data_IF_071864112616
#
_entry.id   IF_071864112616
#
_cell.length_a   1.000
_cell.length_b   1.000
_cell.length_c   1.000
_cell.angle_alpha   90.00
_cell.angle_beta   90.00
_cell.angle_gamma   90.00
#
_symmetry.space_group_name_H-M   'P 1'
#
loop_
_entity.id
_entity.type
_entity.pdbx_description
1 polymer ?
#
# COMPACT_ATOMS: atom_id res chain seq x y z
N UNK A 1 9.53 14.72 -26.95
CA UNK A 1 9.30 12.77 -27.55
C UNK A 1 9.49 11.86 -26.43
N UNK A 2 7.84 10.68 -26.95
CA UNK A 2 8.24 10.09 -25.96
C UNK A 2 8.86 8.89 -25.75
N UNK A 3 9.71 8.47 -24.80
CA UNK A 3 10.93 7.51 -24.84
C UNK A 3 10.30 6.39 -23.49
N UNK A 4 10.48 4.78 -23.70
CA UNK A 4 10.60 4.31 -22.55
C UNK A 4 11.60 3.51 -22.05
N UNK A 5 12.00 3.27 -20.85
CA UNK A 5 13.23 2.59 -20.82
C UNK A 5 12.67 1.45 -19.18
N UNK A 6 13.61 0.84 -18.42
CA UNK A 6 13.60 0.23 -18.19
C UNK A 6 13.53 0.60 -16.86
N UNK A 7 13.11 0.37 -15.35
CA UNK A 7 13.05 0.61 -14.06
C UNK A 7 14.66 0.26 -13.49
N UNK A 8 15.50 1.13 -12.45
CA UNK A 8 16.17 1.04 -11.99
C UNK A 8 16.45 1.18 -10.35
N UNK A 9 16.19 0.22 -9.91
CA UNK A 9 15.71 0.60 -8.49
C UNK A 9 16.57 1.59 -7.34
N UNK A 10 17.50 1.46 -7.62
CA UNK A 10 18.30 2.40 -6.87
C UNK A 10 18.21 3.91 -7.60
N UNK A 11 18.22 4.15 -8.66
CA UNK A 11 18.34 5.13 -9.77
C UNK A 11 16.63 6.04 -9.60
N UNK A 12 15.56 5.12 -9.31
CA UNK A 12 14.83 5.85 -10.11
C UNK A 12 13.46 5.85 -9.17
N UNK A 13 13.56 5.00 -7.74
CA UNK A 13 12.98 5.05 -6.96
C UNK A 13 12.06 6.07 -6.59
N UNK A 14 13.49 7.36 -6.06
CA UNK A 14 12.92 8.68 -6.09
C UNK A 14 12.12 9.57 -6.88
N UNK A 15 12.54 9.16 -8.08
CA UNK A 15 12.00 9.80 -9.68
C UNK A 15 10.08 8.96 -9.46
N UNK A 16 10.03 8.12 -9.09
CA UNK A 16 8.73 7.28 -9.22
C UNK A 16 8.03 7.78 -8.17
N UNK A 17 8.57 8.15 -7.15
CA UNK A 17 7.72 8.58 -5.68
C UNK A 17 7.21 9.75 -6.06
N UNK A 18 8.07 11.11 -6.44
CA UNK A 18 7.76 11.81 -6.99
C UNK A 18 6.75 12.33 -7.92
N UNK A 19 6.74 11.12 -8.93
CA UNK A 19 5.94 11.27 -9.98
C UNK A 19 4.46 10.56 -9.66
N UNK A 20 4.52 9.81 -7.95
CA UNK A 20 3.41 9.48 -8.09
C UNK A 20 2.67 10.15 -7.03
N UNK A 21 3.36 11.08 -6.27
CA UNK A 21 2.82 12.35 -5.53
C UNK A 21 2.32 13.36 -6.30
N UNK A 22 3.09 13.59 -7.39
CA UNK A 22 2.24 14.35 -8.87
C UNK A 22 0.71 14.03 -8.92
N UNK A 23 0.60 12.70 -9.53
CA UNK A 23 -0.55 11.90 -9.98
C UNK A 23 -1.77 11.74 -8.86
N UNK A 24 -1.34 11.66 -8.07
CA UNK A 24 -2.27 11.26 -6.89
C UNK A 24 -3.86 11.79 -7.44
N UNK A 25 -4.53 11.08 -6.92
CA UNK A 25 -5.99 11.22 -6.76
C UNK A 25 -6.86 10.47 -5.76
N UNK A 26 -7.47 10.76 -4.81
CA UNK A 26 -8.04 10.25 -3.71
C UNK A 26 -8.71 8.63 -4.19
N UNK A 27 -8.92 8.55 -5.62
CA UNK A 27 -9.83 7.27 -5.76
C UNK A 27 -8.70 6.53 -6.94
N UNK A 28 -7.34 6.87 -6.56
CA UNK A 28 -6.43 6.16 -7.59
C UNK A 28 -6.24 6.12 -8.83
N UNK A 29 -7.46 6.51 -9.66
CA UNK A 29 -7.33 6.58 -11.19
C UNK A 29 -6.45 6.92 -11.79
N UNK A 30 -5.48 7.22 -11.22
CA UNK A 30 -4.25 7.60 -12.38
C UNK A 30 -3.01 6.69 -11.80
N UNK A 31 -3.51 5.93 -10.70
CA UNK A 31 -2.07 4.60 -10.22
C UNK A 31 -1.93 4.98 -8.72
N UNK A 32 -1.31 3.96 -8.08
CA UNK A 32 -1.30 3.56 -6.87
C UNK A 32 -0.85 5.20 -6.17
N UNK A 33 -0.79 5.63 -4.73
CA UNK A 33 -0.25 6.30 -4.11
C UNK A 33 1.17 5.76 -3.86
N UNK A 34 2.37 7.42 -3.74
CA UNK A 34 3.64 7.06 -3.67
C UNK A 34 3.78 5.84 -2.16
N UNK A 35 3.08 6.25 -1.13
CA UNK A 35 3.66 5.02 -0.38
C UNK A 35 3.26 3.73 -0.26
N UNK A 36 2.17 3.07 -0.97
CA UNK A 36 2.25 2.35 -1.26
C UNK A 36 3.49 1.41 -2.87
N UNK A 37 3.82 2.29 -3.14
CA UNK A 37 5.31 1.39 -3.79
C UNK A 37 6.17 1.50 -3.23
N UNK A 38 6.13 2.62 -2.45
CA UNK A 38 7.63 2.53 -1.45
C UNK A 38 7.42 1.55 -0.39
N UNK A 39 6.39 1.03 0.28
CA UNK A 39 6.08 -0.11 1.51
C UNK A 39 6.73 -0.99 0.28
N UNK A 40 6.02 -1.59 -0.76
CA UNK A 40 6.37 -2.53 -1.15
C UNK A 40 7.89 -2.60 -1.74
N UNK A 41 8.36 -1.61 -2.36
CA UNK A 41 9.91 -1.80 -2.90
C UNK A 41 10.78 -1.54 -1.33
N UNK A 42 10.79 -1.19 -0.72
CA UNK A 42 11.46 -0.62 0.85
C UNK A 42 11.11 -2.34 1.23
N UNK A 43 10.37 -2.99 1.43
CA UNK A 43 10.57 -4.19 2.04
C UNK A 43 11.26 -5.22 1.91
N UNK A 44 12.16 -4.96 0.78
CA UNK A 44 13.05 -5.88 -0.08
C UNK A 44 12.54 -7.70 0.54
N UNK A 45 12.85 -8.37 -0.18
CA UNK A 45 13.30 -9.91 -0.72
C UNK A 45 12.29 -10.54 0.70
N UNK A 46 11.75 -9.94 1.68
CA UNK A 46 10.89 -10.73 2.64
C UNK A 46 9.68 -10.88 2.51
N UNK A 47 9.27 -9.90 1.75
CA UNK A 47 7.78 -9.84 1.21
C UNK A 47 7.41 -9.56 -0.38
N UNK A 48 8.50 -8.95 -1.43
CA UNK A 48 8.31 -8.59 -2.54
C UNK A 48 9.87 -9.25 -3.04
N UNK A 49 9.35 -10.35 -3.85
CA UNK A 49 10.60 -10.82 -4.86
C UNK A 49 10.89 -9.82 -5.85
N UNK A 50 12.29 -8.77 -5.56
CA UNK A 50 12.54 -7.94 -6.71
C UNK A 50 13.40 -8.67 -7.52
N UNK A 51 13.65 -9.67 -8.01
CA UNK A 51 14.28 -10.10 -9.37
C UNK A 51 14.25 -9.51 -10.52
N UNK A 52 12.79 -9.34 -10.90
CA UNK A 52 11.86 -9.19 -11.79
C UNK A 52 12.06 -7.69 -11.65
N UNK A 53 12.64 -6.46 -10.92
CA UNK A 53 12.16 -5.22 -10.83
C UNK A 53 12.66 -4.88 -12.10
N UNK A 54 13.57 -5.31 -13.01
CA UNK A 54 13.90 -4.86 -14.19
C UNK A 54 13.62 -4.84 -15.26
N UNK A 55 12.11 -5.18 -15.05
CA UNK A 55 11.16 -5.62 -16.17
C UNK A 55 10.25 -4.51 -15.80
N UNK A 56 9.96 -3.50 -14.95
CA UNK A 56 9.07 -2.43 -14.92
C UNK A 56 9.29 -1.53 -15.83
N UNK A 57 8.65 -0.34 -16.60
CA UNK A 57 8.70 0.14 -17.44
C UNK A 57 8.71 1.72 -16.97
N UNK A 58 9.15 2.45 -17.55
CA UNK A 58 8.80 4.02 -17.41
C UNK A 58 8.88 4.19 -19.10
N UNK A 59 7.91 5.43 -19.21
CA UNK A 59 8.06 6.56 -19.98
C UNK A 59 8.09 7.58 -19.67
N UNK A 60 8.67 8.04 -20.66
CA UNK A 60 9.56 9.51 -20.35
C UNK A 60 8.98 10.41 -21.63
N UNK A 61 8.42 11.50 -21.38
CA UNK A 61 8.25 12.46 -22.70
C UNK A 61 9.15 13.87 -22.34
N UNK A 62 10.08 14.11 -22.69
CA UNK A 62 10.88 15.09 -22.41
C UNK A 62 11.83 15.38 -21.13
N UNK A 63 12.21 14.26 -20.68
CA UNK A 63 12.77 13.63 -19.25
C UNK A 63 12.11 13.88 -18.45
N UNK A 64 10.96 13.55 -18.23
CA UNK A 64 9.63 13.48 -16.94
C UNK A 64 9.10 12.13 -17.36
N UNK A 65 8.76 11.84 -16.54
CA UNK A 65 8.18 10.39 -16.40
C UNK A 65 6.84 10.88 -16.69
N UNK A 66 6.06 10.10 -17.22
CA UNK A 66 4.48 10.54 -17.37
C UNK A 66 3.67 8.89 -17.40
N UNK A 67 4.10 7.53 -17.31
CA UNK A 67 4.09 6.77 -16.51
C UNK A 67 4.91 5.55 -16.40
N UNK A 68 4.31 4.82 -15.96
CA UNK A 68 5.05 3.83 -15.02
C UNK A 68 4.25 2.19 -14.74
N UNK A 69 4.96 1.51 -15.13
CA UNK A 69 4.14 0.30 -15.19
C UNK A 69 4.98 -1.02 -14.39
N UNK A 70 4.77 -1.29 -13.38
CA UNK A 70 5.18 -2.13 -12.21
C UNK A 70 4.35 -3.19 -11.50
N UNK A 71 4.82 -4.45 -10.84
CA UNK A 71 4.12 -5.50 -10.27
C UNK A 71 4.56 -5.15 -8.72
N UNK A 72 3.77 -5.98 -8.03
CA UNK A 72 3.99 -5.89 -6.66
C UNK A 72 3.39 -7.38 -5.94
N UNK A 73 3.80 -7.42 -4.62
CA UNK A 73 3.67 -9.01 -4.72
C UNK A 73 2.17 -9.50 -4.49
N UNK A 74 1.46 -10.48 -5.10
CA UNK A 74 2.45 -11.39 -5.86
C UNK A 74 3.03 -10.90 -7.08
N UNK A 75 3.91 -11.46 -7.97
CA UNK A 75 4.85 -10.77 -8.83
C UNK A 75 3.98 -10.77 -10.44
N UNK A 76 3.03 -12.08 -9.91
CA UNK A 76 1.77 -11.54 -10.93
C UNK A 76 0.68 -10.60 -11.40
N UNK A 77 1.22 -9.70 -10.02
CA UNK A 77 -0.22 -8.47 -9.85
C UNK A 77 0.68 -7.22 -10.68
N UNK A 78 0.02 -7.08 -11.66
CA UNK A 78 0.75 -6.27 -12.32
C UNK A 78 -0.41 -4.44 -12.13
N UNK A 79 0.67 -3.29 -11.83
CA UNK A 79 -0.18 -2.09 -11.28
C UNK A 79 -0.03 -1.38 -12.82
N UNK A 80 -0.83 -0.11 -12.73
CA UNK A 80 -0.71 0.50 -14.14
C UNK A 80 -0.85 2.45 -13.42
N UNK A 81 0.52 3.28 -13.69
CA UNK A 81 0.34 4.40 -13.40
C UNK A 81 0.34 5.10 -14.39
N UNK A 82 -0.58 6.11 -14.94
CA UNK A 82 -0.73 7.40 -15.85
C UNK A 82 -1.47 8.52 -15.77
N UNK A 83 -0.44 9.77 -16.09
CA UNK A 83 -0.59 10.68 -16.17
C UNK A 83 -1.23 11.19 -16.54
N UNK A 84 -2.10 12.03 -16.45
CA UNK A 84 -3.60 12.74 -17.08
C UNK A 84 -3.02 13.30 -17.92
N UNK A 85 -3.64 13.43 -19.71
CA UNK A 85 -3.04 13.70 -20.96
C UNK A 85 -2.42 12.59 -21.73
N UNK A 86 -2.21 11.58 -21.42
CA UNK A 86 -0.96 10.49 -21.92
C UNK A 86 -1.61 9.58 -21.98
N UNK A 87 -2.77 9.32 -22.09
CA UNK A 87 -4.04 8.21 -22.21
C UNK A 87 -3.87 7.69 -23.16
N UNK A 88 -3.39 8.29 -24.53
CA UNK A 88 -2.42 7.44 -25.86
C UNK A 88 -1.53 6.13 -25.53
N UNK A 89 -1.02 6.19 -24.31
CA UNK A 89 0.37 5.67 -24.34
C UNK A 89 -0.60 4.01 -23.53
N UNK A 90 -1.97 4.09 -23.17
CA UNK A 90 -2.59 3.08 -22.51
C UNK A 90 -2.17 1.83 -23.81
N UNK A 91 -2.16 2.01 -24.85
CA UNK A 91 -2.48 0.83 -25.78
C UNK A 91 -0.87 -0.21 -25.92
N UNK A 92 0.34 0.48 -25.59
CA UNK A 92 1.60 0.64 -25.45
C UNK A 92 1.63 -0.30 -24.36
N UNK A 93 1.29 0.60 -22.92
CA UNK A 93 1.55 -0.19 -21.96
C UNK A 93 0.87 -1.46 -21.27
N UNK A 94 -0.52 -1.64 -22.08
CA UNK A 94 -1.02 -2.63 -21.89
C UNK A 94 0.26 -4.04 -22.84
N UNK A 95 0.68 -3.58 -23.79
CA UNK A 95 1.22 -4.53 -24.87
C UNK A 95 2.30 -5.23 -24.02
N UNK A 96 3.20 -3.83 -23.69
CA UNK A 96 4.58 -3.79 -22.62
C UNK A 96 4.12 -5.16 -21.51
N UNK A 97 3.28 -4.90 -20.69
CA UNK A 97 3.10 -5.52 -19.74
C UNK A 97 2.90 -7.20 -20.10
N UNK A 98 1.58 -7.65 -20.93
CA UNK A 98 1.45 -8.83 -21.68
C UNK A 98 2.46 -9.15 -21.93
N UNK A 99 3.28 -8.96 -23.09
CA UNK A 99 4.28 -9.56 -23.46
C UNK A 99 5.68 -9.50 -22.47
N UNK A 100 6.30 -8.92 -22.00
CA UNK A 100 7.20 -8.43 -20.82
C UNK A 100 7.09 -8.68 -19.36
N UNK A 101 6.16 -8.85 -18.44
CA UNK A 101 6.01 -8.46 -17.14
C UNK A 101 5.98 -10.07 -16.56
N UNK A 102 6.88 -10.00 -15.54
CA UNK A 102 7.45 -10.86 -14.86
C UNK A 102 5.96 -12.02 -14.41
N UNK A 103 6.24 -13.14 -14.92
CA UNK A 103 5.85 -14.49 -14.61
C UNK A 103 5.48 -15.69 -15.65
N UNK A 104 4.84 -16.88 -15.54
CA UNK A 104 4.11 -17.81 -16.49
C UNK A 104 2.97 -16.93 -17.11
N UNK A 105 2.61 -16.73 -18.08
CA UNK A 105 1.51 -15.33 -19.28
C UNK A 105 0.64 -16.30 -18.40
N UNK A 106 0.12 -17.07 -17.81
CA UNK A 106 -0.97 -17.83 -17.28
C UNK A 106 -1.48 -17.37 -16.61
N UNK A 107 -0.89 -16.77 -15.50
CA UNK A 107 -1.04 -16.31 -14.00
C UNK A 107 -1.06 -14.50 -14.11
N UNK A 108 -0.73 -13.59 -15.13
CA UNK A 108 -0.50 -12.37 -15.15
C UNK A 108 -2.09 -12.00 -14.70
N UNK A 109 -2.55 -10.95 -13.70
CA UNK A 109 -3.43 -10.53 -13.42
C UNK A 109 -3.28 -8.90 -13.19
N UNK A 110 -3.67 -7.98 -14.37
CA UNK A 110 -3.70 -7.11 -14.69
C UNK A 110 -4.81 -5.94 -13.56
N UNK A 111 -4.36 -5.38 -12.56
CA UNK A 111 -4.94 -4.86 -11.39
C UNK A 111 -5.41 -3.09 -12.64
N UNK A 112 -6.65 -2.23 -12.33
CA UNK A 112 -6.96 -1.33 -12.71
C UNK A 112 -7.45 -0.52 -11.67
N UNK A 113 -7.52 0.62 -11.61
CA UNK A 113 -8.63 1.50 -10.34
C UNK A 113 -9.64 2.19 -11.21
N UNK A 114 -10.85 2.23 -10.80
CA UNK A 114 -11.93 2.86 -10.85
C UNK A 114 -11.76 3.80 -11.71
N UNK A 115 -11.74 4.58 -13.50
CA UNK A 115 -11.61 5.59 -13.88
C UNK A 115 -9.94 5.59 -15.02
N UNK A 116 -9.31 4.21 -14.88
CA UNK A 116 -8.34 3.97 -15.65
C UNK A 116 -8.99 3.21 -16.81
N UNK A 117 -9.91 3.91 -17.78
CA UNK A 117 -10.66 3.32 -19.03
C UNK A 117 -9.66 2.66 -20.16
N UNK A 118 -8.96 4.49 -20.37
CA UNK A 118 -8.09 3.58 -21.93
C UNK A 118 -7.32 2.62 -21.15
N UNK A 119 -6.72 2.08 -20.32
CA UNK A 119 -5.72 0.85 -20.07
C UNK A 119 -6.77 -0.52 -19.83
N UNK A 120 -8.32 0.19 -19.27
CA UNK A 120 -8.53 -1.41 -19.45
C UNK A 120 -9.39 -1.58 -20.72
N UNK A 121 -9.86 -0.65 -21.39
CA UNK A 121 -10.22 -1.31 -22.92
C UNK A 121 -9.04 -1.43 -23.82
N UNK A 122 -7.93 -1.23 -23.55
CA UNK A 122 -6.49 -2.01 -24.14
C UNK A 122 -6.64 -3.05 -23.72
N UNK A 123 -6.24 -3.50 -22.34
CA UNK A 123 -6.66 -4.93 -21.98
C UNK A 123 -7.84 -5.65 -22.39
N UNK A 124 -9.00 -5.41 -22.73
CA UNK A 124 -9.67 -5.78 -23.35
C UNK A 124 -9.68 -6.53 -24.32
N UNK A 125 -8.93 -5.79 -25.30
CA UNK A 125 -8.94 -5.93 -26.72
C UNK A 125 -7.88 -6.83 -26.62
N UNK A 126 -7.01 -7.50 -25.71
CA UNK A 126 -5.85 -7.82 -25.57
C UNK A 126 -6.84 -8.94 -25.32
N UNK A 127 -7.75 -9.52 -24.80
CA UNK A 127 -8.03 -10.64 -24.30
C UNK A 127 -8.20 -10.46 -22.86
N UNK A 128 -8.04 -9.69 -21.90
CA UNK A 128 -8.30 -9.56 -20.75
C UNK A 128 -9.76 -9.16 -20.55
N UNK A 129 -9.76 -10.17 -19.47
CA UNK A 129 -11.49 -9.84 -18.90
C UNK A 129 -11.62 -10.01 -17.45
N UNK A 130 -12.56 -9.15 -16.98
CA UNK A 130 -12.55 -8.31 -15.33
C UNK A 130 -13.07 -9.74 -14.41
N UNK A 131 -11.99 -10.33 -14.05
CA UNK A 131 -12.56 -11.55 -12.82
C UNK A 131 -13.13 -10.94 -11.79
N UNK A 132 -13.22 -9.89 -11.20
CA UNK A 132 -13.65 -9.72 -9.63
C UNK A 132 -13.29 -8.22 -9.71
N UNK A 133 -14.28 -7.84 -8.78
CA UNK A 133 -13.89 -6.38 -8.05
C UNK A 133 -13.71 -6.24 -6.67
N UNK A 134 -13.14 -5.49 -6.22
CA UNK A 134 -13.23 -5.06 -4.16
C UNK A 134 -13.45 -3.72 -4.38
N UNK A 135 -13.72 -2.94 -3.19
CA UNK A 135 -13.66 -1.07 -2.85
C UNK A 135 -12.64 -1.42 -1.86
N UNK A 136 -11.62 -0.42 -1.57
CA UNK A 136 -11.10 -0.34 -0.42
C UNK A 136 -11.60 1.28 -0.42
N UNK A 137 -11.37 1.34 0.79
CA UNK A 137 -12.53 2.44 2.13
C UNK A 137 -10.97 3.90 2.72
N UNK A 138 -11.38 4.61 2.70
CA UNK A 138 -11.05 5.83 3.29
C UNK A 138 -12.10 6.83 4.29
N UNK A 139 -10.98 6.83 4.96
CA UNK A 139 -11.48 7.69 6.18
C UNK A 139 -11.63 9.48 5.73
N UNK A 140 -12.42 10.09 5.69
CA UNK A 140 -12.60 11.45 5.34
C UNK A 140 -12.20 12.63 6.80
N UNK A 141 -11.70 13.16 6.81
CA UNK A 141 -10.87 14.05 8.15
C UNK A 141 -12.11 15.15 8.30
N UNK A 142 -13.34 15.27 7.21
CA UNK A 142 -13.93 16.18 8.11
C UNK A 142 -15.11 15.59 8.96
N UNK A 143 -14.84 14.65 9.33
CA UNK A 143 -15.87 13.84 10.31
C UNK A 143 -14.74 13.29 11.84
N UNK A 144 -14.99 13.23 12.58
CA UNK A 144 -13.92 12.69 13.87
C UNK A 144 -14.47 11.48 13.88
N UNK A 145 -12.78 10.84 14.00
CA UNK A 145 -12.59 9.43 14.26
C UNK A 145 -12.32 9.17 15.88
N UNK A 146 -13.00 9.08 16.50
CA UNK A 146 -13.08 8.84 18.10
C UNK A 146 -13.62 7.48 18.57
N UNK A 147 -12.44 6.32 18.78
CA UNK A 147 -12.81 5.05 19.71
C UNK A 147 -11.84 5.28 20.71
N UNK A 148 -12.40 4.74 21.74
CA UNK A 148 -11.29 4.59 23.00
C UNK A 148 -11.03 3.64 23.58
N UNK A 149 -9.91 4.06 23.96
CA UNK A 149 -8.60 2.80 24.01
C UNK A 149 -9.52 1.86 25.22
N UNK A 150 -9.17 0.41 25.24
CA UNK A 150 -10.20 -0.34 25.94
C UNK A 150 -9.23 -0.42 27.41
N UNK A 151 -9.97 -0.85 28.60
CA UNK A 151 -9.33 -0.91 29.49
C UNK A 151 -7.89 -1.92 29.41
N UNK A 152 -7.07 -2.24 30.28
CA UNK A 152 -6.37 -3.35 30.12
C UNK A 152 -5.34 -3.07 29.48
N UNK A 153 -5.20 -1.64 28.50
CA UNK A 153 -4.46 -1.47 27.32
C UNK A 153 -4.27 -0.25 27.70
N UNK A 154 -2.82 0.13 26.62
CA UNK A 154 -1.90 1.27 26.74
C UNK A 154 -1.36 1.63 25.42
N UNK A 155 -1.13 3.06 24.82
CA UNK A 155 -0.66 3.01 23.90
C UNK A 155 0.98 2.80 23.93
N UNK A 156 2.08 2.66 23.33
CA UNK A 156 3.69 2.49 23.48
C UNK A 156 4.07 3.78 22.94
N UNK A 157 4.90 4.43 23.83
CA UNK A 157 5.21 5.88 23.02
C UNK A 157 6.24 5.62 21.92
N UNK A 158 6.33 6.39 20.88
CA UNK A 158 6.89 6.48 19.24
C UNK A 158 8.21 5.61 19.57
N UNK A 159 8.77 6.35 20.48
CA UNK A 159 10.43 6.45 20.98
C UNK A 159 10.76 4.93 21.79
N UNK A 160 9.64 4.31 22.52
CA UNK A 160 9.75 3.20 22.71
C UNK A 160 9.27 1.63 22.19
N UNK A 161 8.62 2.34 20.97
CA UNK A 161 8.28 1.08 20.07
C UNK A 161 9.76 -0.18 19.75
N UNK A 162 9.59 -1.30 20.33
CA UNK A 162 10.65 -2.24 19.89
C UNK A 162 9.67 -2.82 18.72
N UNK A 163 10.78 -2.58 17.23
CA UNK A 163 10.68 -3.16 16.15
C UNK A 163 10.71 -4.48 15.90
N UNK A 164 11.52 -5.51 16.98
CA UNK A 164 11.25 -7.05 17.02
C UNK A 164 9.97 -7.04 17.36
N UNK A 165 9.44 -6.71 18.93
CA UNK A 165 7.68 -6.94 18.94
C UNK A 165 6.66 -6.37 18.28
N UNK A 166 7.16 -5.27 17.31
CA UNK A 166 6.27 -4.97 15.84
C UNK A 166 6.20 -6.20 15.22
N UNK A 167 7.34 -6.78 14.36
CA UNK A 167 7.64 -7.77 13.75
C UNK A 167 6.67 -9.43 14.09
N UNK A 168 7.12 -9.44 15.85
CA UNK A 168 6.10 -10.83 16.27
C UNK A 168 4.43 -10.40 16.41
N UNK A 169 3.99 -9.23 16.44
CA UNK A 169 2.70 -8.77 16.51
C UNK A 169 2.17 -9.02 14.98
N UNK A 170 2.89 -8.47 14.04
CA UNK A 170 2.46 -8.54 12.59
C UNK A 170 1.98 -9.70 12.51
N UNK A 171 3.51 -10.88 12.51
CA UNK A 171 3.37 -12.18 12.24
C UNK A 171 2.19 -13.28 13.00
N UNK A 172 1.70 -12.39 13.90
CA UNK A 172 0.34 -13.25 14.50
C UNK A 172 -0.46 -12.61 14.24
N UNK A 173 -0.71 -11.76 13.94
CA UNK A 173 -1.95 -10.32 13.20
C UNK A 173 -2.27 -10.75 12.37
N UNK A 174 -1.55 -11.25 11.52
CA UNK A 174 -1.73 -11.84 10.04
C UNK A 174 -1.75 -13.25 10.10
N UNK A 175 -2.19 -13.89 11.12
CA UNK A 175 -1.85 -15.22 11.15
C UNK A 175 -0.73 -16.30 10.00
N UNK A 176 0.20 -15.78 10.05
CA UNK A 176 1.40 -16.10 9.87
C UNK A 176 1.76 -17.62 10.32
N UNK A 177 1.84 -17.09 11.61
CA UNK A 177 2.39 -18.46 12.91
C UNK A 177 1.68 -19.64 12.55
N UNK A 178 0.40 -19.50 11.52
CA UNK A 178 -0.61 -21.07 11.80
C UNK A 178 0.08 -21.34 9.93
N UNK A 179 0.35 -21.02 9.15
CA UNK A 179 1.14 -20.98 7.78
C UNK A 179 1.93 -21.29 7.57
N UNK A 180 3.12 -21.00 8.38
CA UNK A 180 4.61 -20.70 8.14
C UNK A 180 5.17 -21.15 9.46
N UNK A 181 4.74 -21.36 10.35
CA UNK A 181 5.18 -21.58 11.73
C UNK A 181 5.26 -20.13 12.47
N UNK A 182 6.42 -20.67 13.93
CA UNK A 182 6.60 -19.80 14.80
C UNK A 182 7.46 -18.76 14.35
N UNK A 183 7.02 -17.23 14.63
CA UNK A 183 8.03 -16.39 14.28
C UNK A 183 10.10 -16.63 14.65
N UNK A 184 10.54 -16.00 13.84
CA UNK A 184 11.85 -16.49 14.04
C UNK A 184 12.52 -15.00 13.54
N UNK A 185 13.95 -15.37 13.69
CA UNK A 185 14.74 -13.68 13.67
C UNK A 185 15.38 -13.70 12.32
N UNK A 186 14.95 -14.68 11.26
CA UNK A 186 15.25 -13.85 9.79
C UNK A 186 14.07 -12.82 9.24
N UNK A 187 13.08 -12.62 9.98
CA UNK A 187 11.64 -11.84 10.02
C UNK A 187 11.74 -10.46 10.55
N UNK A 188 13.30 -10.68 11.43
CA UNK A 188 13.78 -9.43 12.11
C UNK A 188 13.34 -8.31 11.69
N UNK A 189 14.45 -7.76 10.58
CA UNK A 189 15.30 -7.14 9.69
C UNK A 189 14.10 -6.21 8.62
N UNK A 190 12.64 -7.02 8.70
CA UNK A 190 11.60 -6.49 7.96
C UNK A 190 11.34 -5.23 8.48
N UNK A 191 10.92 -5.02 9.39
CA UNK A 191 10.40 -4.08 10.80
C UNK A 191 11.38 -2.78 10.31
N UNK A 192 12.43 -3.22 10.49
CA UNK A 192 13.71 -2.36 10.37
C UNK A 192 14.19 -1.56 9.48
N UNK A 193 14.04 -2.56 8.29
CA UNK A 193 14.68 -1.68 7.05
C UNK A 193 12.92 -1.15 6.57
N UNK A 194 11.62 -0.90 6.89
CA UNK A 194 10.90 -0.63 6.95
C UNK A 194 10.98 1.37 7.42
N UNK A 195 10.90 0.95 8.79
CA UNK A 195 10.90 2.31 9.42
C UNK A 195 12.58 2.82 8.93
N UNK A 196 13.30 2.45 7.74
CA UNK A 196 14.66 2.76 7.45
C UNK A 196 14.01 3.50 5.71
N UNK A 197 13.07 3.35 5.03
CA UNK A 197 12.54 3.68 3.67
C UNK A 197 12.66 5.19 4.09
N UNK A 198 12.89 6.11 2.38
CA UNK A 198 13.30 7.39 2.49
C UNK A 198 12.21 8.45 3.13
N UNK A 199 10.85 7.63 3.23
CA UNK A 199 9.72 8.26 3.48
C UNK A 199 8.90 7.72 4.22
N UNK A 200 9.45 6.96 5.09
CA UNK A 200 9.07 6.48 6.05
C UNK A 200 8.79 7.06 7.50
N UNK A 201 7.46 7.45 8.14
CA UNK A 201 6.98 8.15 9.26
C UNK A 201 7.04 7.48 10.63
N UNK A 202 8.21 6.69 11.17
CA UNK A 202 8.18 5.73 12.27
C UNK A 202 7.26 6.28 13.30
N UNK A 203 7.45 7.57 13.34
CA UNK A 203 7.20 8.24 14.71
C UNK A 203 5.66 8.53 14.60
N UNK A 204 4.77 8.20 13.47
CA UNK A 204 3.44 8.36 13.36
C UNK A 204 2.97 6.89 13.91
N UNK A 205 3.58 5.70 13.46
CA UNK A 205 3.19 4.75 13.92
C UNK A 205 2.63 4.10 15.20
N UNK A 206 1.09 3.86 15.85
CA UNK A 206 0.50 3.38 16.80
C UNK A 206 0.72 1.74 17.18
N UNK A 207 1.45 1.79 18.04
CA UNK A 207 1.33 -0.03 19.18
C UNK A 207 0.30 0.02 20.16
N UNK A 208 -0.74 -0.91 20.18
CA UNK A 208 -1.08 -1.03 21.66
C UNK A 208 -0.51 -2.43 22.48
N UNK A 209 -0.01 -2.29 23.82
CA UNK A 209 0.44 -3.08 24.60
C UNK A 209 -0.56 -3.74 25.84
N UNK A 210 -0.39 -4.46 25.93
CA UNK A 210 -1.38 -4.97 27.71
C UNK A 210 -0.36 -4.84 28.86
N UNK A 211 -1.56 -4.48 29.66
CA UNK A 211 -0.93 -4.32 30.71
C UNK A 211 1.10 -5.14 31.41
N UNK A 212 1.31 -6.36 30.79
CA UNK A 212 2.21 -7.37 30.72
C UNK A 212 3.31 -6.52 29.78
N UNK A 213 2.90 -5.75 28.84
CA UNK A 213 3.90 -4.82 27.76
C UNK A 213 4.06 -5.74 26.73
N UNK A 214 3.06 -6.78 26.25
CA UNK A 214 2.68 -7.30 25.09
C UNK A 214 2.38 -6.63 24.00
N UNK A 215 2.48 -6.58 22.99
CA UNK A 215 1.76 -5.94 21.78
C UNK A 215 1.12 -6.79 21.05
N UNK A 216 -0.65 -5.86 21.21
CA UNK A 216 -1.76 -6.24 21.27
C UNK A 216 -2.37 -6.00 19.79
N UNK A 217 -2.15 -4.42 19.23
CA UNK A 217 -2.57 -4.75 17.81
C UNK A 217 -1.30 -3.59 17.58
N UNK A 218 -1.05 -3.51 16.46
CA UNK A 218 0.22 -2.63 15.61
C UNK A 218 -0.80 -1.79 14.36
N UNK A 219 -0.32 -0.51 14.11
CA UNK A 219 -0.89 0.32 12.97
C UNK A 219 0.14 1.07 12.51
N UNK A 220 0.95 0.65 11.07
CA UNK A 220 1.87 1.56 10.22
C UNK A 220 1.56 2.68 9.70
N UNK A 221 2.04 3.92 9.40
CA UNK A 221 1.31 4.63 9.03
C UNK A 221 2.84 5.67 7.98
N UNK A 222 2.11 5.78 7.07
CA UNK A 222 3.10 7.04 5.92
C UNK A 222 2.28 7.90 5.62
N UNK A 223 3.39 9.57 6.20
CA UNK A 223 2.38 10.71 5.90
C UNK A 223 3.45 11.27 4.41
N UNK A 224 2.02 11.45 3.99
CA UNK A 224 2.35 12.34 2.48
C UNK A 224 2.04 13.53 2.49
N UNK A 225 3.14 14.38 3.00
CA UNK A 225 2.31 16.03 3.40
C UNK A 225 1.83 16.81 1.84
N UNK A 226 2.05 16.14 0.96
CA UNK A 226 1.99 17.27 -0.86
C UNK A 226 0.75 16.46 -0.76
N UNK A 227 0.32 14.97 -0.58
CA UNK A 227 -1.47 14.82 -1.16
C UNK A 227 -1.90 15.38 0.24
N UNK A 228 -1.73 15.30 1.12
CA UNK A 228 -2.39 15.61 2.61
C UNK A 228 -3.23 13.86 3.07
N UNK A 229 -2.15 13.08 2.45
CA UNK A 229 -2.78 11.30 2.74
C UNK A 229 -1.83 10.85 4.11
N UNK A 230 -2.89 10.40 4.79
CA UNK A 230 -2.36 9.32 6.13
C UNK A 230 -2.81 7.92 5.25
N UNK A 231 -1.38 7.41 4.82
CA UNK A 231 -1.41 5.93 4.20
C UNK A 231 -1.06 5.31 5.19
N UNK A 232 -2.13 4.50 6.17
CA UNK A 232 -2.41 3.26 6.66
C UNK A 232 -1.97 1.97 6.31
N UNK A 233 -1.06 1.33 6.33
CA UNK A 233 0.05 0.13 6.14
C UNK A 233 0.82 -0.09 6.83
N UNK A 234 0.65 -1.50 7.66
CA UNK A 234 -0.49 -2.22 7.81
C UNK A 234 -0.89 -1.92 9.21
N UNK A 235 -2.38 -2.96 9.02
CA UNK A 235 -2.87 -2.68 10.55
C UNK A 235 -3.20 -4.08 11.18
N UNK A 236 -2.70 -4.69 12.29
CA UNK A 236 -3.35 -5.99 12.44
C UNK A 236 -3.67 -5.87 14.41
N UNK A 237 -4.41 -7.49 14.74
CA UNK A 237 -4.40 -7.57 16.02
C UNK A 237 -4.30 -9.10 16.59
N UNK A 238 -3.33 -9.30 17.10
CA UNK A 238 -3.14 -10.81 17.25
C UNK A 238 -4.44 -11.11 17.74
N UNK A 239 -4.60 -12.50 17.65
CA UNK A 239 -5.61 -13.20 17.64
C UNK A 239 -6.29 -13.19 19.15
N UNK A 240 -5.29 -13.43 20.31
CA UNK A 240 -6.01 -13.23 21.57
C UNK A 240 -6.83 -11.85 21.60
N UNK A 241 -6.22 -11.00 21.28
CA UNK A 241 -6.77 -9.51 21.58
C UNK A 241 -7.80 -8.96 20.38
N UNK A 242 -8.53 -10.01 19.35
CA UNK A 242 -9.33 -9.52 17.88
C UNK A 242 -10.64 -9.46 18.87
N UNK A 243 -11.41 -8.56 18.21
CA UNK A 243 -12.81 -8.05 18.81
C UNK A 243 -12.58 -7.24 20.03
N UNK A 244 -11.54 -6.78 20.46
CA UNK A 244 -11.52 -5.65 21.86
C UNK A 244 -11.67 -4.20 21.27
N UNK A 245 -11.71 -3.94 20.04
CA UNK A 245 -11.52 -2.77 19.90
C UNK A 245 -10.35 -1.91 19.78
N UNK A 246 -9.15 -2.48 19.79
CA UNK A 246 -8.04 -1.89 19.88
C UNK A 246 -7.65 -1.26 18.13
N UNK A 247 -7.68 -2.31 17.00
CA UNK A 247 -7.93 -1.68 16.00
C UNK A 247 -8.62 -0.38 15.95
N UNK A 248 -9.81 -0.12 16.66
CA UNK A 248 -10.39 1.17 16.17
C UNK A 248 -9.95 2.09 17.04
N UNK A 249 -8.93 1.95 18.32
CA UNK A 249 -8.75 2.88 18.88
C UNK A 249 -7.16 3.57 18.21
N UNK A 250 -6.39 2.39 17.71
CA UNK A 250 -5.48 2.66 16.88
C UNK A 250 -5.78 3.62 15.68
N UNK A 251 -6.75 3.16 14.66
CA UNK A 251 -6.80 3.97 13.64
C UNK A 251 -7.87 5.63 14.59
N UNK A 252 -7.83 5.89 15.41
CA UNK A 252 -8.55 7.19 15.99
C UNK A 252 -7.39 7.94 16.80
N UNK A 253 -6.14 7.07 16.82
CA UNK A 253 -4.67 7.64 17.28
C UNK A 253 -4.04 8.00 16.28
N UNK A 254 -4.16 7.21 14.97
CA UNK A 254 -3.66 7.93 13.83
C UNK A 254 -4.26 8.85 13.53
N UNK A 255 -5.72 9.11 13.46
CA UNK A 255 -6.03 10.22 12.99
C UNK A 255 -5.62 11.40 13.92
N UNK A 256 -5.98 11.72 15.30
CA UNK A 256 -5.58 12.58 15.68
C UNK A 256 -3.95 13.34 15.47
N UNK A 257 -2.86 12.11 15.55
CA UNK A 257 -1.87 12.71 15.13
C UNK A 257 -1.57 13.14 13.57
N UNK A 258 -1.99 12.50 12.65
CA UNK A 258 -2.07 12.87 11.10
C UNK A 258 -3.06 14.29 10.44
N UNK A 259 -4.05 13.92 11.79
CA UNK A 259 -5.00 15.64 11.59
C UNK A 259 -3.98 16.94 12.10
N UNK A 260 -3.63 16.63 12.94
CA UNK A 260 -2.87 17.79 13.62
C UNK A 260 -1.54 18.12 12.52
N UNK A 261 -0.75 17.38 11.86
CA UNK A 261 -0.25 17.57 10.68
C UNK A 261 -1.06 17.93 9.16
N UNK A 262 -2.15 17.94 9.82
CA UNK A 262 -2.86 18.47 8.04
C UNK A 262 -3.69 17.68 7.23
N UNK A 263 -3.46 16.60 7.66
CA UNK A 263 -3.97 15.29 6.75
C UNK A 263 -5.52 15.56 6.53
N UNK A 264 -6.31 15.38 5.22
CA UNK A 264 -7.66 15.09 5.09
C UNK A 264 -7.87 13.96 4.64
N UNK A 265 -7.79 13.40 4.66
CA UNK A 265 -8.22 11.90 4.71
C UNK A 265 -7.31 10.67 5.12
N UNK A 266 -7.44 9.29 5.65
CA UNK A 266 -6.32 8.05 6.01
C UNK A 266 -6.96 7.25 4.75
N UNK A 267 -6.08 5.98 4.44
CA UNK A 267 -6.55 5.04 3.46
C UNK A 267 -7.66 3.76 4.44
N UNK A 268 -7.99 2.90 4.21
CA UNK A 268 -8.32 1.62 5.19
C UNK A 268 -8.32 0.61 3.98
N UNK A 269 -8.65 -0.79 4.67
CA UNK A 269 -8.73 -1.26 3.85
C UNK A 269 -10.11 -1.77 3.07
N UNK A 270 -10.59 -2.90 2.69
CA UNK A 270 -11.84 -3.87 2.53
C UNK A 270 -12.02 -4.17 3.15
N UNK A 271 -13.44 -4.08 3.27
CA UNK A 271 -14.32 -5.19 4.43
C UNK A 271 -15.45 -4.30 5.52
N UNK A 272 -16.01 -5.32 6.20
CA UNK A 272 -16.95 -4.75 7.15
C UNK A 272 -16.70 -3.71 8.75
N UNK A 273 -15.15 -4.42 8.98
CA UNK A 273 -14.19 -3.51 9.91
C UNK A 273 -14.25 -1.84 9.89
N UNK A 274 -13.77 -1.85 8.71
CA UNK A 274 -13.66 -0.29 8.10
C UNK A 274 -14.78 0.50 7.99
N UNK A 275 -16.02 -0.34 7.37
CA UNK A 275 -17.18 0.46 7.54
C UNK A 275 -17.70 0.60 8.87
N UNK A 276 -17.97 -0.55 9.39
CA UNK A 276 -18.28 -0.03 10.77
C UNK A 276 -17.47 1.16 11.75
N UNK A 277 -16.03 1.06 11.43
CA UNK A 277 -15.38 2.70 11.78
C UNK A 277 -15.95 3.89 10.95
N UNK A 278 -16.04 3.72 10.05
CA UNK A 278 -16.83 5.23 9.17
C UNK A 278 -16.63 5.50 8.35
N UNK A 279 -15.59 4.48 7.47
CA UNK A 279 -14.50 4.45 6.70
C UNK A 279 -15.47 4.02 5.30
N UNK A 280 -15.26 5.07 4.06
CA UNK A 280 -16.35 5.04 3.17
C UNK A 280 -15.53 4.70 1.80
N UNK A 281 -16.20 3.93 0.74
CA UNK A 281 -15.68 2.85 -0.14
C UNK A 281 -15.03 4.58 -1.08
N UNK A 282 -13.97 4.62 -1.39
CA UNK A 282 -13.14 5.57 -2.29
C UNK A 282 -12.50 4.92 -3.27
N UNK A 283 -11.78 3.55 -3.32
CA UNK A 283 -10.93 2.79 -4.44
C UNK A 283 -11.41 1.90 -4.89
N UNK A 284 -12.11 2.05 -6.18
CA UNK A 284 -12.37 0.58 -6.96
C UNK A 284 -11.40 0.33 -7.55
N UNK A 285 -11.19 -1.16 -7.37
CA UNK A 285 -9.59 -2.08 -7.61
C UNK A 285 -10.67 -2.79 -8.55
N UNK A 286 -10.25 -3.18 -9.88
CA UNK A 286 -10.80 -4.46 -10.89
C UNK A 286 -9.47 -5.15 -11.24
N UNK A 287 -9.65 -6.52 -10.90
CA UNK A 287 -8.76 -7.53 -11.53
C UNK A 287 -9.03 -8.36 -12.20
N UNK A 288 -8.08 -8.29 -13.60
CA UNK A 288 -8.30 -8.56 -15.14
C UNK A 288 -7.41 -9.83 -15.32
N UNK A 289 -7.72 -11.12 -15.91
CA UNK A 289 -6.92 -12.50 -16.39
C UNK A 289 -7.38 -12.74 -17.87
N UNK A 290 -6.75 -13.03 -18.27
CA UNK A 290 -6.82 -13.97 -19.70
C UNK A 290 -7.70 -15.64 -19.23
#
# INVERSE_FOLDING_TARGET
>A
MITQRPFRLLADCEKIYQFLIEIYERDWRNGVPAPFFEYAYASFSYWMDISYSYRNRIWECDGEIVAFCFYENPVTDIYFCLKPGYEKLASEMVQYADENMPTNKEDIQFIFFGGQDALMRYAQQSGYRKKYERWDMQYDFADELDFPLPEGFHFVKSQDIDRTNVGKCCWKGFDHEQCEGPWNHQYEQHNYILSTAPHATPELDVVIADVSGKYACYAGMWWTPENRLAYMEPLCTIPEYRHKGLAAAALSEMYWKTKALGATHMTGGSGRFYQKTGFQNAVKWTFWGK
#
